data_IF_492822171370
#
_entry.id   IF_492822171370
#
_cell.length_a   1.000
_cell.length_b   1.000
_cell.length_c   1.000
_cell.angle_alpha   90.00
_cell.angle_beta   90.00
_cell.angle_gamma   90.00
#
_symmetry.space_group_name_H-M   'P 1'
#
loop_
_entity.id
_entity.type
_entity.pdbx_description
1 polymer ?
#
# COMPACT_ATOMS: atom_id res chain seq x y z
N UNK A 1 23.39 -11.49 4.99
CA UNK A 1 21.35 -11.54 5.42
C UNK A 1 21.37 -12.35 5.44
N UNK A 2 21.31 -14.03 6.34
CA UNK A 2 20.75 -14.83 6.08
C UNK A 2 19.35 -15.61 6.74
N UNK A 3 18.55 -14.18 6.75
CA UNK A 3 17.05 -14.39 7.02
C UNK A 3 16.02 -15.41 5.59
N UNK A 4 16.65 -16.62 6.06
CA UNK A 4 15.87 -17.45 4.91
C UNK A 4 14.81 -17.83 5.55
N UNK A 5 13.93 -16.56 5.21
CA UNK A 5 12.74 -16.41 4.66
C UNK A 5 12.33 -17.94 3.27
N UNK A 6 11.88 -19.32 4.08
CA UNK A 6 11.25 -19.61 3.09
C UNK A 6 10.64 -19.11 1.42
N UNK A 7 9.99 -18.47 1.72
CA UNK A 7 9.44 -17.45 0.18
C UNK A 7 10.59 -16.96 -0.28
N UNK A 8 11.76 -16.48 0.57
CA UNK A 8 13.23 -15.34 -0.67
C UNK A 8 13.27 -16.81 -0.70
N UNK A 9 13.93 -17.88 -0.69
CA UNK A 9 14.16 -19.04 -1.46
C UNK A 9 13.76 -19.30 -2.87
N UNK A 10 11.94 -19.35 -2.79
CA UNK A 10 11.49 -19.54 -3.79
C UNK A 10 11.62 -18.25 -5.08
N UNK A 11 11.52 -17.13 -4.36
CA UNK A 11 12.02 -15.89 -5.11
C UNK A 11 13.10 -16.09 -6.10
N UNK A 12 14.05 -16.61 -5.13
CA UNK A 12 16.03 -16.78 -5.97
C UNK A 12 15.12 -17.79 -6.93
N UNK A 13 15.20 -18.90 -6.63
CA UNK A 13 14.67 -20.05 -7.69
C UNK A 13 13.85 -19.38 -8.67
N UNK A 14 13.27 -19.07 -8.40
CA UNK A 14 12.56 -18.49 -9.48
C UNK A 14 13.39 -16.95 -10.42
N UNK A 15 14.06 -16.11 -9.77
CA UNK A 15 14.80 -15.54 -10.77
C UNK A 15 15.92 -16.07 -11.52
N UNK A 16 16.41 -17.18 -10.88
CA UNK A 16 17.07 -18.00 -11.92
C UNK A 16 16.63 -18.79 -13.05
N UNK A 17 15.43 -19.42 -12.62
CA UNK A 17 14.36 -19.98 -13.90
C UNK A 17 14.02 -18.66 -14.88
N UNK A 18 13.66 -17.52 -14.73
CA UNK A 18 13.66 -16.04 -15.70
C UNK A 18 14.88 -15.80 -16.35
N UNK A 19 15.68 -15.64 -15.64
CA UNK A 19 17.43 -15.29 -16.31
C UNK A 19 17.53 -16.09 -16.94
N UNK A 20 17.82 -17.28 -16.94
CA UNK A 20 18.14 -18.28 -18.12
C UNK A 20 16.80 -18.57 -19.23
N UNK A 21 15.43 -18.54 -18.92
CA UNK A 21 14.15 -18.27 -20.19
C UNK A 21 14.56 -17.30 -20.71
N UNK A 22 15.14 -15.74 -20.11
CA UNK A 22 15.43 -14.45 -20.90
C UNK A 22 16.78 -14.31 -21.36
N UNK A 23 17.41 -15.13 -20.63
CA UNK A 23 19.32 -15.41 -21.36
C UNK A 23 19.12 -14.32 -22.65
N UNK A 24 18.85 -14.94 -23.68
CA UNK A 24 18.92 -14.16 -24.89
C UNK A 24 17.81 -12.69 -25.18
N UNK A 25 17.35 -12.05 -24.52
CA UNK A 25 16.57 -11.05 -24.58
C UNK A 25 16.90 -10.00 -24.05
N UNK A 26 16.81 -8.89 -24.65
CA UNK A 26 17.25 -7.75 -23.79
C UNK A 26 16.92 -7.07 -22.16
N UNK A 27 16.21 -7.76 -21.55
CA UNK A 27 15.59 -7.80 -19.84
C UNK A 27 14.64 -9.01 -19.71
N UNK A 28 14.56 -9.26 -18.73
CA UNK A 28 13.04 -9.60 -18.35
C UNK A 28 11.91 -8.64 -18.44
N UNK A 29 10.63 -8.76 -18.53
CA UNK A 29 9.73 -8.19 -18.89
C UNK A 29 8.89 -7.99 -17.43
N UNK A 30 8.40 -6.77 -17.04
CA UNK A 30 8.29 -6.06 -15.81
C UNK A 30 6.38 -7.13 -15.54
N UNK A 31 5.89 -7.21 -16.35
CA UNK A 31 5.10 -8.53 -16.57
C UNK A 31 5.14 -10.09 -15.26
N UNK A 32 6.56 -10.04 -15.87
CA UNK A 32 7.07 -11.70 -14.96
C UNK A 32 7.35 -11.23 -13.46
N UNK A 33 7.48 -10.18 -12.98
CA UNK A 33 7.63 -9.81 -11.25
C UNK A 33 6.86 -10.20 -10.69
N UNK A 34 5.06 -10.26 -10.85
CA UNK A 34 4.56 -11.00 -10.08
C UNK A 34 4.82 -12.47 -9.87
N UNK A 35 5.43 -13.18 -11.08
CA UNK A 35 5.69 -14.77 -11.33
C UNK A 35 7.11 -15.11 -10.37
N UNK A 36 7.91 -14.05 -10.28
CA UNK A 36 9.48 -14.02 -9.57
C UNK A 36 8.73 -13.93 -7.82
N UNK A 37 7.99 -12.72 -7.50
CA UNK A 37 7.68 -12.90 -6.72
C UNK A 37 5.79 -13.34 -6.35
N UNK A 38 5.89 -14.21 -6.55
CA UNK A 38 5.11 -15.00 -6.74
C UNK A 38 4.08 -15.17 -5.48
N UNK A 39 2.84 -15.78 -5.18
CA UNK A 39 1.51 -15.78 -4.12
C UNK A 39 1.94 -16.84 -3.74
N UNK A 40 2.65 -17.95 -4.08
CA UNK A 40 3.19 -19.31 -3.22
C UNK A 40 4.29 -18.83 -1.99
N UNK A 41 5.10 -17.62 -2.76
CA UNK A 41 6.20 -17.03 -2.10
C UNK A 41 5.90 -16.51 -0.76
N UNK A 42 4.87 -15.54 -1.30
CA UNK A 42 4.24 -14.62 -0.19
C UNK A 42 3.67 -15.96 1.34
N UNK A 43 2.60 -17.01 0.68
CA UNK A 43 1.81 -17.41 1.62
C UNK A 43 2.72 -17.99 2.40
N UNK A 44 3.78 -18.58 1.83
CA UNK A 44 4.96 -19.79 2.61
C UNK A 44 5.50 -18.90 3.91
N UNK A 45 6.10 -17.62 2.96
CA UNK A 45 6.93 -16.25 3.99
C UNK A 45 5.81 -16.04 5.45
N UNK A 46 4.91 -15.76 4.92
CA UNK A 46 3.67 -14.78 6.28
C UNK A 46 3.13 -16.23 6.85
N UNK A 47 2.71 -17.97 6.35
CA UNK A 47 2.51 -18.70 6.82
C UNK A 47 3.42 -18.92 7.84
N UNK A 48 4.48 -18.68 7.89
CA UNK A 48 6.01 -19.29 8.61
C UNK A 48 6.03 -18.66 9.52
N UNK A 49 5.51 -16.68 9.63
CA UNK A 49 5.94 -15.93 10.54
C UNK A 49 4.37 -16.11 11.45
N UNK A 50 3.66 -16.16 10.82
CA UNK A 50 2.37 -16.62 11.69
C UNK A 50 2.43 -18.05 12.51
N UNK A 51 2.83 -18.65 12.08
CA UNK A 51 2.90 -19.95 12.88
C UNK A 51 4.12 -19.92 14.10
N UNK A 52 5.24 -19.26 13.80
CA UNK A 52 6.11 -18.98 14.76
C UNK A 52 5.67 -18.02 15.74
N UNK A 53 4.54 -16.84 15.47
CA UNK A 53 4.23 -15.86 16.47
C UNK A 53 3.20 -16.96 16.89
N UNK A 54 2.18 -17.78 16.82
CA UNK A 54 0.82 -18.53 17.41
C UNK A 54 1.87 -19.31 18.27
N UNK A 55 2.73 -20.19 18.12
CA UNK A 55 3.53 -21.03 19.05
C UNK A 55 4.33 -20.20 20.11
N UNK A 56 4.77 -18.96 19.57
CA UNK A 56 5.42 -18.31 20.60
C UNK A 56 4.12 -17.47 21.58
N UNK A 57 3.19 -17.24 21.06
CA UNK A 57 2.26 -16.52 22.41
C UNK A 57 2.66 -15.17 21.78
N UNK A 58 3.21 -14.60 20.64
CA UNK A 58 3.92 -12.93 20.30
C UNK A 58 2.62 -12.56 19.39
N UNK A 59 2.55 -11.37 19.70
CA UNK A 59 1.91 -10.00 18.93
C UNK A 59 2.61 -10.40 17.32
N UNK A 60 2.12 -10.01 16.32
CA UNK A 60 2.81 -9.98 15.06
C UNK A 60 1.84 -9.19 13.98
N UNK A 61 2.60 -7.98 13.46
CA UNK A 61 1.35 -7.30 12.45
C UNK A 61 2.66 -8.09 11.23
N UNK A 62 1.84 -8.36 10.87
CA UNK A 62 2.06 -8.89 8.97
C UNK A 62 1.55 -8.03 7.93
N UNK A 63 3.25 -6.91 6.96
CA UNK A 63 3.05 -5.88 6.50
C UNK A 63 2.64 -6.61 5.31
N UNK A 64 1.79 -5.34 4.08
CA UNK A 64 2.00 -5.54 2.57
C UNK A 64 1.35 -7.09 2.35
N UNK A 65 0.60 -7.51 3.14
CA UNK A 65 -0.48 -8.30 2.45
C UNK A 65 -0.95 -8.19 0.93
N UNK A 66 -0.19 -9.13 0.04
CA UNK A 66 -0.80 -9.31 -1.64
C UNK A 66 -1.47 -10.15 -2.12
N UNK A 67 -1.78 -11.52 -1.83
CA UNK A 67 -2.80 -12.41 -2.47
C UNK A 67 -3.99 -12.39 -1.40
N UNK A 68 -4.60 -13.07 -2.36
CA UNK A 68 -5.95 -13.99 -1.59
C UNK A 68 -5.86 -14.81 -0.47
N UNK A 69 -4.68 -15.98 -1.10
CA UNK A 69 -4.34 -16.93 -0.33
C UNK A 69 -3.78 -16.27 1.01
N UNK A 70 -3.07 -15.44 1.36
CA UNK A 70 -2.34 -15.14 2.26
C UNK A 70 -3.77 -14.44 3.54
N UNK A 71 -4.71 -14.31 2.80
CA UNK A 71 -6.11 -13.92 3.93
C UNK A 71 -6.82 -15.12 5.06
N UNK A 72 -6.67 -16.06 4.58
CA UNK A 72 -6.78 -17.71 4.82
C UNK A 72 -6.19 -17.54 6.62
N UNK A 73 -4.68 -16.76 6.72
CA UNK A 73 -3.75 -17.14 7.95
C UNK A 73 -4.95 -15.93 9.17
N UNK A 74 -5.32 -15.22 8.40
CA UNK A 74 -5.57 -13.94 9.43
C UNK A 74 -7.43 -14.02 9.72
N UNK A 75 -7.46 -13.65 11.33
CA UNK A 75 -9.13 -13.85 11.48
C UNK A 75 -10.08 -12.55 11.24
N UNK A 76 -10.97 -12.20 11.18
CA UNK A 76 -12.08 -11.31 11.48
C UNK A 76 -12.31 -10.76 12.51
N UNK A 77 -12.42 -11.50 13.79
CA UNK A 77 -12.42 -11.02 15.37
C UNK A 77 -12.08 -9.62 15.08
N UNK A 78 -12.46 -8.85 16.41
CA UNK A 78 -12.34 -7.63 16.73
C UNK A 78 -10.60 -7.51 17.22
N UNK A 79 -10.10 -6.27 16.71
CA UNK A 79 -9.00 -5.76 16.60
C UNK A 79 -8.19 -5.93 17.87
N UNK A 80 -9.25 -5.83 19.22
CA UNK A 80 -8.95 -6.27 20.08
C UNK A 80 -8.24 -7.62 21.00
N UNK A 81 -9.04 -8.34 20.30
CA UNK A 81 -9.02 -9.93 20.47
C UNK A 81 -7.97 -10.58 19.65
N UNK A 82 -7.45 -9.52 18.85
CA UNK A 82 -6.37 -10.18 17.90
C UNK A 82 -5.14 -10.17 18.40
N UNK A 83 -4.06 -11.17 18.43
CA UNK A 83 -2.50 -11.39 18.27
C UNK A 83 -2.01 -11.27 16.73
N UNK A 84 -2.26 -11.53 16.05
CA UNK A 84 -1.86 -11.54 14.77
C UNK A 84 -2.62 -10.85 14.01
N UNK A 85 -2.25 -9.28 13.57
CA UNK A 85 -2.94 -8.38 12.39
C UNK A 85 -1.92 -8.18 11.40
N UNK A 86 -2.77 -7.79 10.24
CA UNK A 86 -2.41 -7.76 8.99
C UNK A 86 -2.98 -6.02 7.93
N UNK A 87 -1.48 -5.81 7.22
CA UNK A 87 -1.71 -4.92 6.57
C UNK A 87 -2.45 -4.95 4.87
N UNK A 88 -2.58 -3.80 4.37
CA UNK A 88 -2.62 -3.99 2.94
C UNK A 88 -2.00 -2.79 2.34
N UNK A 89 -1.34 -2.44 1.37
CA UNK A 89 -1.10 -1.34 1.06
C UNK A 89 -1.63 -0.68 0.18
N UNK A 90 -2.10 0.37 0.04
CA UNK A 90 -3.11 1.21 -1.15
C UNK A 90 -2.27 1.13 -2.55
N UNK A 91 -1.22 0.56 -2.65
CA UNK A 91 -0.63 -0.02 -4.29
C UNK A 91 -1.41 -1.30 -4.57
N UNK A 92 -1.57 -2.18 -3.66
CA UNK A 92 -2.66 -3.29 -4.30
C UNK A 92 -3.83 -2.98 -3.79
N UNK A 93 -4.21 -2.23 -3.26
CA UNK A 93 -5.88 -2.05 -3.53
C UNK A 93 -6.45 -1.25 -4.75
N UNK A 94 -5.08 -0.49 -5.27
CA UNK A 94 -5.62 0.08 -6.54
C UNK A 94 -5.07 -0.45 -7.79
N UNK A 95 -3.84 -1.17 -7.91
CA UNK A 95 -3.25 -1.98 -9.47
C UNK A 95 -3.86 -3.66 -9.29
N UNK A 96 -3.97 -3.89 -10.04
CA UNK A 96 -3.83 -5.19 -10.71
C UNK A 96 -2.55 -5.45 -12.20
N UNK A 97 -2.03 -7.04 -11.90
CA UNK A 97 -1.16 -7.04 -13.23
C UNK A 97 -1.60 -6.29 -14.85
N UNK A 98 -2.42 -6.29 -15.18
CA UNK A 98 -2.78 -5.38 -16.22
C UNK A 98 -2.14 -4.10 -16.37
N UNK A 99 -1.93 -3.23 -15.58
CA UNK A 99 -1.60 -2.24 -15.31
C UNK A 99 -0.11 -2.21 -15.26
N UNK A 100 0.76 -3.11 -15.37
CA UNK A 100 2.47 -3.36 -16.27
C UNK A 100 2.13 -2.92 -17.60
N UNK A 101 1.28 -2.96 -17.88
CA UNK A 101 1.45 -2.82 -19.59
C UNK A 101 1.27 -1.31 -19.45
N UNK A 102 0.99 -0.69 -18.71
CA UNK A 102 0.76 1.15 -19.11
C UNK A 102 1.54 1.85 -18.69
N UNK A 103 1.57 0.96 -17.23
CA UNK A 103 2.93 1.76 -15.56
C UNK A 103 4.11 0.98 -15.90
N UNK A 104 4.21 0.01 -16.42
CA UNK A 104 6.04 -1.00 -16.58
C UNK A 104 6.02 -0.77 -14.89
N UNK A 105 7.80 -0.27 -15.05
CA UNK A 105 8.07 -0.22 -14.00
C UNK A 105 7.71 0.51 -12.85
N UNK A 106 6.94 1.51 -12.88
CA UNK A 106 6.86 2.65 -12.15
C UNK A 106 5.81 1.72 -11.06
N UNK A 107 5.35 0.84 -10.93
CA UNK A 107 4.63 -0.09 -10.45
C UNK A 107 5.47 -1.54 -9.81
N UNK A 108 6.23 -1.20 -10.09
CA UNK A 108 7.46 -2.77 -9.33
C UNK A 108 7.57 -1.88 -7.82
N UNK A 109 7.01 -3.05 -6.84
CA UNK A 109 7.18 -3.13 -5.43
C UNK A 109 7.21 -4.46 -5.28
N UNK A 110 7.43 -4.56 -3.56
CA UNK A 110 7.58 -5.68 -3.52
C UNK A 110 6.52 -5.50 -1.92
N UNK A 111 5.77 -6.60 -1.79
CA UNK A 111 5.56 -7.86 -2.46
C UNK A 111 4.85 -7.34 -3.84
N UNK A 112 4.65 -7.60 -5.22
CA UNK A 112 4.59 -7.22 -6.08
C UNK A 112 3.21 -7.69 -6.61
N UNK A 113 2.71 -6.19 -7.63
CA UNK A 113 1.29 -6.07 -8.05
C UNK A 113 0.54 -7.44 -8.21
N UNK A 114 -0.42 -8.00 -7.60
CA UNK A 114 -0.87 -9.46 -8.12
C UNK A 114 -1.77 -9.25 -9.48
N UNK A 115 -2.62 -10.67 -9.30
CA UNK A 115 -4.01 -10.51 -10.01
C UNK A 115 -4.81 -9.72 -9.39
N UNK A 116 -6.07 -9.53 -10.58
CA UNK A 116 -7.36 -8.72 -10.29
C UNK A 116 -7.99 -9.50 -9.41
N UNK A 117 -8.19 -10.78 -9.07
CA UNK A 117 -8.47 -11.81 -8.09
C UNK A 117 -8.15 -11.16 -6.79
N UNK A 118 -6.84 -11.34 -6.58
CA UNK A 118 -5.95 -11.20 -5.33
C UNK A 118 -6.08 -9.44 -4.89
N UNK A 119 -6.23 -8.71 -5.82
CA UNK A 119 -6.72 -7.04 -5.85
C UNK A 119 -8.30 -7.17 -5.37
N UNK A 120 -9.42 -7.56 -5.39
CA UNK A 120 -10.53 -7.59 -5.38
C UNK A 120 -11.03 -8.40 -4.00
N UNK A 121 -9.92 -9.73 -3.24
CA UNK A 121 -10.15 -10.20 -2.12
C UNK A 121 -9.16 -9.06 -0.99
N UNK A 122 -8.02 -8.80 -1.76
CA UNK A 122 -8.16 -7.44 -0.42
C UNK A 122 -9.13 -6.59 -0.08
N UNK A 123 -9.33 -6.08 -1.16
CA UNK A 123 -10.83 -5.24 -0.97
C UNK A 123 -11.61 -5.57 -0.17
N UNK A 124 -12.40 -6.53 -0.26
CA UNK A 124 -13.35 -7.54 0.53
C UNK A 124 -12.51 -7.66 2.25
N UNK A 125 -11.40 -7.95 2.16
CA UNK A 125 -10.76 -8.39 3.61
C UNK A 125 -10.25 -7.21 4.63
N UNK A 126 -10.47 -5.84 3.68
CA UNK A 126 -10.89 -4.92 4.25
C UNK A 126 -11.97 -4.33 4.84
N UNK A 127 -13.02 -4.76 3.70
CA UNK A 127 -14.09 -4.53 4.18
C UNK A 127 -15.12 -4.97 5.67
N UNK A 128 -14.55 -6.79 5.64
CA UNK A 128 -14.99 -7.54 6.82
C UNK A 128 -14.00 -7.86 7.75
N UNK A 129 -12.97 -6.68 7.87
CA UNK A 129 -12.10 -6.79 8.87
C UNK A 129 -11.29 -7.91 9.26
N UNK A 130 -10.56 -8.67 7.99
CA UNK A 130 -9.61 -9.52 7.96
C UNK A 130 -8.74 -9.07 7.83
N UNK A 131 -8.58 -7.92 7.34
CA UNK A 131 -7.14 -6.59 7.15
C UNK A 131 -7.39 -5.34 8.09
N UNK A 132 -6.22 -5.12 8.68
CA UNK A 132 -6.76 -4.23 9.89
C UNK A 132 -6.44 -2.98 9.86
N UNK A 133 -5.41 -3.02 9.00
CA UNK A 133 -4.60 -1.53 8.51
C UNK A 133 -4.83 -1.07 6.68
N UNK A 134 -5.04 0.13 6.42
CA UNK A 134 -4.44 0.40 5.27
C UNK A 134 -3.16 1.03 5.29
N UNK A 135 -1.99 0.91 4.74
CA UNK A 135 -0.99 1.53 4.82
C UNK A 135 -0.31 1.88 3.38
N UNK A 136 0.94 2.64 3.67
CA UNK A 136 1.18 3.31 1.90
C UNK A 136 2.31 2.78 1.15
N UNK A 137 3.38 1.86 2.36
CA UNK A 137 4.62 1.17 2.01
C UNK A 137 5.18 2.57 0.81
N UNK A 138 5.21 3.31 1.72
CA UNK A 138 6.01 4.46 0.52
C UNK A 138 7.65 4.45 0.44
N UNK A 139 8.30 3.92 -0.84
CA UNK A 139 9.64 3.98 -0.68
C UNK A 139 9.72 4.50 -2.47
N UNK A 140 9.95 6.04 -2.13
CA UNK A 140 10.32 6.85 -3.48
C UNK A 140 11.85 6.26 -3.65
N UNK A 141 12.05 5.90 -4.95
CA UNK A 141 13.27 5.58 -5.72
C UNK A 141 13.09 6.99 -6.75
N UNK A 142 14.45 7.48 -7.36
CA UNK A 142 14.07 8.38 -7.94
C UNK A 142 13.52 7.78 -9.47
N UNK A 143 13.09 8.63 -10.37
CA UNK A 143 12.34 8.28 -11.81
C UNK A 143 13.28 7.17 -12.52
N UNK A 144 14.94 7.72 -12.67
CA UNK A 144 16.18 6.79 -13.64
C UNK A 144 16.41 5.72 -12.32
N UNK A 145 15.97 5.37 -11.17
CA UNK A 145 16.38 4.16 -10.61
C UNK A 145 15.03 2.81 -11.08
N UNK A 146 13.73 3.72 -11.47
CA UNK A 146 12.94 2.70 -12.26
C UNK A 146 13.01 2.08 -13.53
N UNK A 147 14.28 2.75 -14.37
CA UNK A 147 14.35 2.01 -15.62
C UNK A 147 15.26 0.92 -15.15
N UNK A 148 14.97 0.28 -16.30
CA UNK A 148 15.24 -1.53 -16.79
C UNK A 148 14.51 -2.79 -16.83
N UNK A 149 14.34 -3.78 -16.24
CA UNK A 149 13.72 -4.74 -16.50
C UNK A 149 12.94 -5.14 -15.32
N UNK A 150 12.28 -6.55 -15.15
CA UNK A 150 11.76 -7.03 -13.64
C UNK A 150 12.41 -7.20 -12.93
N UNK A 151 14.02 -7.31 -12.96
CA UNK A 151 15.16 -7.78 -11.65
C UNK A 151 16.02 -6.19 -11.76
N UNK A 152 15.77 -5.62 -12.71
CA UNK A 152 17.63 -4.56 -12.48
C UNK A 152 16.67 -3.43 -11.68
N UNK A 153 15.20 -2.86 -12.41
CA UNK A 153 14.35 -1.51 -12.08
C UNK A 153 14.23 -1.90 -10.10
N UNK A 154 14.39 -0.69 -9.57
CA UNK A 154 14.26 -0.99 -8.01
C UNK A 154 12.87 -0.95 -7.98
N UNK A 155 12.51 -1.57 -6.14
CA UNK A 155 11.15 -1.96 -6.11
C UNK A 155 10.73 -0.82 -5.13
N UNK A 156 9.62 -0.06 -5.11
CA UNK A 156 8.92 0.83 -4.67
C UNK A 156 8.09 2.13 -5.27
N UNK A 157 7.75 2.82 -4.67
CA UNK A 157 6.83 3.53 -5.00
C UNK A 157 6.38 5.06 -4.62
N UNK A 158 6.35 6.25 -4.67
CA UNK A 158 6.07 7.33 -3.59
C UNK A 158 4.19 7.21 -3.65
N UNK A 159 3.89 6.61 -2.68
CA UNK A 159 2.55 6.54 -2.28
C UNK A 159 1.74 7.24 -1.30
N UNK A 160 2.62 8.14 -0.55
CA UNK A 160 2.26 8.73 0.73
C UNK A 160 1.15 9.63 0.54
N UNK A 161 1.56 11.07 -0.81
CA UNK A 161 0.90 11.93 -0.89
C UNK A 161 -0.27 11.88 -1.19
N UNK A 162 -0.55 10.72 -2.23
CA UNK A 162 -1.87 10.74 -2.82
C UNK A 162 -2.80 9.37 -1.82
N UNK A 163 -2.07 8.83 -0.82
CA UNK A 163 -2.67 7.72 0.03
C UNK A 163 -4.60 7.81 0.26
N UNK A 164 -4.94 9.28 0.91
CA UNK A 164 -5.84 9.39 1.33
C UNK A 164 -6.63 9.61 0.02
N UNK A 165 -6.89 10.73 -0.52
CA UNK A 165 -7.26 10.97 -1.90
C UNK A 165 -8.25 9.82 -2.93
N UNK A 166 -7.09 8.78 -2.85
CA UNK A 166 -6.74 7.54 -3.54
C UNK A 166 -8.17 6.69 -2.80
N UNK A 167 -7.73 6.68 -1.82
CA UNK A 167 -9.09 6.17 -0.56
C UNK A 167 -10.58 6.12 -0.63
N UNK A 168 -10.37 7.72 -0.71
CA UNK A 168 -11.76 8.47 -0.87
C UNK A 168 -12.37 8.12 -2.19
N UNK A 169 -11.63 8.29 -3.52
CA UNK A 169 -12.01 7.68 -5.06
C UNK A 169 -12.58 6.17 -4.78
N UNK A 170 -12.27 5.55 -4.06
CA UNK A 170 -12.44 4.03 -3.84
C UNK A 170 -13.95 4.51 -3.03
N UNK A 171 -13.79 4.65 -2.17
CA UNK A 171 -15.41 5.14 -1.36
C UNK A 171 -16.28 5.75 -2.23
N UNK A 172 -16.33 6.74 -2.94
CA UNK A 172 -17.28 7.46 -4.31
C UNK A 172 -17.64 6.02 -5.05
N UNK A 173 -16.49 5.65 -5.65
CA UNK A 173 -17.15 3.91 -6.22
C UNK A 173 -17.72 3.25 -5.53
N UNK A 174 -18.28 3.21 -4.17
CA UNK A 174 -18.60 2.46 -3.47
C UNK A 174 -18.07 1.08 -3.03
N UNK A 175 -16.31 1.34 -2.70
CA UNK A 175 -15.54 0.19 -2.60
C UNK A 175 -15.36 -0.04 -0.96
N UNK A 176 -15.46 0.93 -0.63
CA UNK A 176 -15.20 0.94 0.74
C UNK A 176 -16.21 2.67 1.20
N UNK A 177 -15.85 2.39 2.71
CA UNK A 177 -17.08 3.41 3.57
C UNK A 177 -15.94 4.57 3.94
N UNK A 178 -16.18 5.50 4.44
CA UNK A 178 -15.57 6.74 4.71
C UNK A 178 -15.11 6.09 5.96
N UNK A 179 -16.15 5.59 7.10
CA UNK A 179 -15.40 5.03 8.14
C UNK A 179 -14.43 3.75 8.24
N UNK A 180 -14.64 3.17 7.30
CA UNK A 180 -13.95 1.88 6.85
C UNK A 180 -12.48 2.42 6.74
N UNK A 181 -12.54 3.41 5.90
CA UNK A 181 -11.18 4.51 5.83
C UNK A 181 -10.42 4.88 6.97
N UNK A 182 -11.35 5.76 7.57
CA UNK A 182 -10.78 6.25 8.73
C UNK A 182 -10.70 5.34 9.97
N UNK A 183 -11.13 4.14 9.85
CA UNK A 183 -10.88 2.96 10.93
C UNK A 183 -9.62 2.52 10.19
N UNK A 184 -9.46 2.05 9.22
CA UNK A 184 -8.25 1.23 8.90
C UNK A 184 -7.38 2.39 8.56
N UNK A 185 -7.01 3.90 8.60
CA UNK A 185 -6.00 4.56 8.20
C UNK A 185 -5.27 5.38 9.66
N UNK A 186 -6.39 5.58 10.13
CA UNK A 186 -6.41 5.87 11.88
C UNK A 186 -6.37 5.43 12.67
N UNK A 187 -7.50 5.06 13.52
CA UNK A 187 -8.10 3.84 14.68
C UNK A 187 -6.96 2.64 14.79
N UNK A 188 -7.32 1.84 14.04
CA UNK A 188 -6.61 0.85 13.92
C UNK A 188 -4.65 1.28 13.94
N UNK A 189 -4.19 1.59 13.26
CA UNK A 189 -2.84 1.71 13.66
C UNK A 189 -2.37 2.05 14.67
N UNK A 190 -3.05 3.50 15.54
CA UNK A 190 -3.06 4.15 16.39
C UNK A 190 -3.24 2.87 17.87
N UNK A 191 -4.41 2.09 17.64
CA UNK A 191 -4.47 0.67 18.21
C UNK A 191 -3.35 -0.08 18.40
N UNK A 192 -2.64 -0.60 17.23
CA UNK A 192 -1.89 -1.78 17.12
C UNK A 192 -0.43 -1.20 17.81
N UNK A 193 -0.06 0.11 17.23
CA UNK A 193 1.31 0.37 17.67
C UNK A 193 1.29 1.41 19.10
N UNK A 194 0.39 1.31 19.46
CA UNK A 194 0.05 1.83 20.99
C UNK A 194 0.20 2.96 21.05
N UNK A 195 0.04 3.75 19.99
CA UNK A 195 -0.38 5.41 20.02
C UNK A 195 -1.08 6.62 21.16
N UNK A 196 -0.46 6.67 21.88
CA UNK A 196 -1.55 7.05 23.19
C UNK A 196 -2.02 8.51 22.51
N UNK A 197 -3.01 8.68 22.80
CA UNK A 197 -4.25 10.55 22.59
C UNK A 197 -3.91 10.87 21.03
N UNK A 198 -4.01 9.75 20.52
CA UNK A 198 -4.09 9.98 18.55
C UNK A 198 -4.87 9.20 17.66
N UNK A 199 -5.21 9.07 16.79
CA UNK A 199 -5.68 8.65 15.63
C UNK A 199 -7.41 8.80 15.88
N UNK A 200 -7.45 9.43 16.97
CA UNK A 200 -9.25 9.87 17.16
C UNK A 200 -9.74 11.36 17.04
N UNK A 201 -10.41 11.69 17.33
CA UNK A 201 -11.21 12.83 17.13
C UNK A 201 -11.69 13.27 18.50
N UNK A 202 -11.04 13.19 19.76
CA UNK A 202 -11.59 13.16 21.01
C UNK A 202 -11.32 14.36 22.04
N UNK A 203 -11.80 14.61 22.74
CA UNK A 203 -11.34 15.70 23.76
C UNK A 203 -9.81 15.13 24.60
N UNK A 204 -8.39 15.74 24.84
CA UNK A 204 -7.60 15.42 25.37
C UNK A 204 -6.59 14.56 24.36
N UNK A 205 -7.21 14.27 23.05
CA UNK A 205 -6.43 13.77 22.38
C UNK A 205 -5.63 15.14 20.88
N UNK A 206 -4.01 14.48 20.57
CA UNK A 206 -3.48 15.80 19.54
C UNK A 206 -4.42 15.95 18.44
N UNK A 207 -4.44 17.07 18.34
CA UNK A 207 -5.17 17.89 16.97
C UNK A 207 -4.23 17.33 15.93
N UNK A 208 -4.35 16.05 15.45
CA UNK A 208 -4.00 15.45 14.15
C UNK A 208 -4.73 15.45 12.65
N UNK A 209 -5.26 16.41 12.59
CA UNK A 209 -6.41 16.64 11.33
C UNK A 209 -5.77 16.42 10.03
N UNK A 210 -6.63 16.17 9.15
CA UNK A 210 -6.88 16.52 7.85
C UNK A 210 -8.06 16.94 7.44
N UNK A 211 -8.36 18.18 6.56
CA UNK A 211 -9.63 18.48 5.82
C UNK A 211 -9.71 18.24 4.69
N UNK A 212 -10.36 17.87 4.33
CA UNK A 212 -11.16 17.72 2.69
C UNK A 212 -11.85 17.95 2.35
N UNK A 213 -11.82 18.42 1.40
CA UNK A 213 -12.94 18.69 -0.32
C UNK A 213 -13.25 17.56 -0.90
N UNK A 214 -14.62 17.97 -1.49
CA UNK A 214 -14.80 17.22 -2.97
C UNK A 214 -15.43 18.13 -3.65
N UNK A 215 -15.23 18.20 -4.87
CA UNK A 215 -15.26 19.39 -5.77
C UNK A 215 -14.92 19.17 -6.99
N UNK A 216 -14.75 20.16 -7.75
CA UNK A 216 -13.85 19.75 -9.30
C UNK A 216 -12.91 18.59 -9.75
N UNK A 217 -12.72 18.10 -10.72
CA UNK A 217 -11.89 17.35 -10.76
C UNK A 217 -10.29 18.24 -11.11
N UNK A 218 -9.64 17.42 -10.19
CA UNK A 218 -8.17 17.85 -10.68
C UNK A 218 -7.32 16.95 -10.79
N UNK A 219 -6.07 16.80 -11.84
CA UNK A 219 -5.43 15.85 -11.89
C UNK A 219 -4.32 15.87 -11.44
N UNK A 220 -3.04 14.81 -11.28
CA UNK A 220 -2.08 14.58 -10.40
C UNK A 220 -1.23 15.05 -11.69
N UNK A 221 0.22 15.83 -11.23
CA UNK A 221 0.60 16.19 -12.68
C UNK A 221 1.85 16.74 -12.02
N UNK A 222 3.00 17.25 -12.17
CA UNK A 222 4.52 17.30 -12.10
C UNK A 222 4.63 18.15 -10.98
N UNK A 223 3.77 19.42 -11.17
CA UNK A 223 3.45 21.04 -10.46
C UNK A 223 3.10 20.29 -8.82
N UNK A 224 1.94 19.59 -8.93
CA UNK A 224 1.43 19.05 -7.64
C UNK A 224 2.11 18.01 -6.68
N UNK A 225 3.03 17.23 -7.13
CA UNK A 225 3.94 16.35 -7.11
C UNK A 225 4.68 16.89 -5.81
N UNK A 226 4.64 16.58 -4.52
CA UNK A 226 5.55 17.45 -3.42
C UNK A 226 6.45 16.06 -2.96
N UNK A 227 6.70 14.91 -3.33
CA UNK A 227 7.53 14.20 -3.11
C UNK A 227 9.31 14.42 -3.83
N UNK A 228 10.11 14.37 -3.57
CA UNK A 228 10.99 14.83 -3.44
C UNK A 228 12.22 14.22 -4.72
N UNK A 229 11.20 12.75 -4.83
CA UNK A 229 11.57 12.22 -5.89
C UNK A 229 10.98 12.35 -7.49
N UNK A 230 10.06 13.71 -7.49
CA UNK A 230 10.08 14.36 -8.48
C UNK A 230 8.43 13.70 -9.62
N UNK A 231 8.41 12.24 -9.31
CA UNK A 231 7.32 11.76 -10.19
C UNK A 231 5.85 10.90 -8.94
N UNK A 232 5.10 10.40 -9.63
CA UNK A 232 4.46 9.56 -9.11
C UNK A 232 3.40 8.46 -9.92
N UNK A 233 3.34 7.45 -9.41
CA UNK A 233 2.85 6.06 -10.25
C UNK A 233 1.43 6.47 -10.81
N UNK A 234 0.66 7.65 -9.87
CA UNK A 234 -0.81 8.01 -10.26
C UNK A 234 -0.60 9.44 -11.17
N UNK A 235 0.09 9.88 -11.82
CA UNK A 235 0.51 10.73 -12.78
C UNK A 235 -0.93 10.68 -13.72
N UNK A 236 -1.41 11.70 -14.15
CA UNK A 236 -2.71 11.74 -14.89
C UNK A 236 -3.69 11.19 -14.51
N UNK A 237 -3.47 10.44 -13.31
CA UNK A 237 -4.90 10.29 -12.85
C UNK A 237 -5.83 11.37 -11.75
N UNK A 238 -7.19 11.72 -12.05
CA UNK A 238 -7.91 12.51 -11.91
C UNK A 238 -8.65 12.46 -10.68
N UNK A 239 -8.93 13.06 -9.37
CA UNK A 239 -9.48 13.33 -8.25
C UNK A 239 -10.65 14.44 -7.76
N UNK A 240 -11.90 14.01 -7.17
CA UNK A 240 -12.71 14.89 -6.64
C UNK A 240 -11.79 15.17 -5.61
N UNK A 241 -11.62 14.76 -4.57
CA UNK A 241 -11.40 14.52 -3.00
C UNK A 241 -9.95 15.73 -3.32
N UNK A 242 -10.08 16.40 -2.41
CA UNK A 242 -8.36 17.10 -2.02
C UNK A 242 -8.21 17.70 -0.54
N UNK A 243 -7.07 17.12 -0.21
CA UNK A 243 -6.55 17.88 1.29
C UNK A 243 -6.57 19.10 1.11
N UNK A 244 -7.02 20.33 1.98
CA UNK A 244 -7.08 21.29 1.84
C UNK A 244 -6.10 21.53 3.32
N UNK A 245 -6.08 20.75 4.24
CA UNK A 245 -5.33 20.92 5.24
C UNK A 245 -4.84 20.11 6.15
N UNK A 246 -3.68 20.31 6.75
CA UNK A 246 -3.55 19.19 7.63
C UNK A 246 -2.88 20.00 8.98
N UNK A 247 -2.93 19.29 9.73
CA UNK A 247 -2.50 19.40 11.35
C UNK A 247 -1.91 18.62 11.80
N UNK A 248 -0.73 18.99 12.35
CA UNK A 248 0.15 18.25 13.22
C UNK A 248 0.62 18.73 14.99
N UNK A 249 -0.07 17.84 15.73
CA UNK A 249 -0.41 18.65 17.55
C UNK A 249 -0.84 19.89 17.73
N UNK A 250 -1.90 19.96 16.67
CA UNK A 250 -2.35 21.46 16.50
C UNK A 250 -1.89 22.19 15.78
N UNK A 251 -0.81 22.10 15.50
CA UNK A 251 -0.42 23.30 14.42
C UNK A 251 -0.70 22.89 12.84
N UNK A 252 -0.46 23.64 12.16
CA UNK A 252 -1.02 23.53 10.50
C UNK A 252 0.30 23.58 10.16
N UNK A 253 0.72 22.41 9.36
CA UNK A 253 1.39 21.95 8.34
C UNK A 253 1.62 22.18 7.39
N UNK A 254 0.43 21.61 6.63
CA UNK A 254 0.23 21.99 4.78
C UNK A 254 -1.04 22.68 4.72
N UNK A 255 -0.98 23.09 3.97
CA UNK A 255 -2.16 24.19 3.07
C UNK A 255 -2.00 24.63 1.82
N UNK A 256 -3.54 23.72 1.17
CA UNK A 256 -3.39 23.62 -0.20
C UNK A 256 -3.69 24.96 -1.16
N UNK A 257 -2.67 25.40 -1.74
CA UNK A 257 -2.92 26.85 -2.68
C UNK A 257 -3.68 27.22 -3.55
N UNK A 258 -4.62 26.22 -3.91
CA UNK A 258 -5.39 26.36 -4.85
C UNK A 258 -6.48 27.66 -4.39
N UNK A 259 -6.66 27.56 -3.70
CA UNK A 259 -8.18 28.60 -3.07
C UNK A 259 -7.79 30.04 -2.89
N UNK A 260 -6.31 30.80 -3.17
CA UNK A 260 -6.19 32.10 -2.41
C UNK A 260 -6.98 32.41 -3.77
N UNK A 261 -8.47 33.04 -4.50
CA UNK A 261 -8.95 33.71 -4.99
C UNK A 261 -9.09 34.71 -3.50
N UNK A 262 -8.21 36.06 -3.44
CA UNK A 262 -8.45 36.89 -2.92
C UNK A 262 -9.92 37.30 -2.98
N UNK A 263 -10.40 37.83 -2.61
CA UNK A 263 -12.14 39.09 -2.29
C UNK A 263 -11.68 39.85 -3.75
#
# INVERSE_FOLDING_TARGET
DRSVSRGLGDVYKRQEYYKEMFRNAPGIPISKHLNIRSAAACYSSSQLAVRMASLAGARLHVLHVSTAKELQLFSDAPLEDKHITAEACIAHLLYRQQDYKELGTRIKCNPSIKKQADRDALRNAVNTGVIDVIATDHAPHLLSEKEGDALKAMSGMPMIQFSLVSMLELAEKGIFSIETIVEKMCHAPAQIYGICNRGYIREGYQADLVLVSHGERWEVNTENILSKCGWSPLEGNSFRWKVEKTFANGHLIYLSLIHISEP
#
